data_IF_107659936813
#
_entry.id   IF_107659936813
#
_cell.length_a   1.000
_cell.length_b   1.000
_cell.length_c   1.000
_cell.angle_alpha   90.00
_cell.angle_beta   90.00
_cell.angle_gamma   90.00
#
_symmetry.space_group_name_H-M   'P 1'
#
loop_
_entity.id
_entity.type
_entity.pdbx_description
1 polymer ?
#
# COMPACT_ATOMS: atom_id res chain seq x y z
N UNK A 1 -11.76 38.61 -4.54
CA UNK A 1 -11.57 37.45 -3.78
C UNK A 1 -10.33 36.39 -5.18
N UNK A 2 -9.16 36.27 -4.80
CA UNK A 2 -8.38 34.99 -6.04
C UNK A 2 -9.27 34.54 -6.52
N UNK A 3 -9.41 34.38 -7.77
CA UNK A 3 -10.19 33.56 -8.54
C UNK A 3 -9.83 31.67 -8.13
N UNK A 4 -9.08 31.81 -7.57
CA UNK A 4 -8.31 30.07 -7.36
C UNK A 4 -8.70 29.70 -6.06
N UNK A 5 -9.23 30.85 -5.03
CA UNK A 5 -9.26 30.57 -3.41
C UNK A 5 -11.08 30.57 -3.61
N UNK A 6 -11.76 31.28 -4.62
CA UNK A 6 -13.30 31.08 -5.23
C UNK A 6 -13.58 29.54 -6.00
N UNK A 7 -12.93 29.73 -6.51
CA UNK A 7 -12.66 27.92 -7.63
C UNK A 7 -12.57 26.80 -6.13
N UNK A 8 -11.72 27.26 -5.42
CA UNK A 8 -11.38 26.29 -4.37
C UNK A 8 -12.33 26.14 -3.78
N UNK A 9 -12.98 27.23 -3.02
CA UNK A 9 -13.92 27.04 -2.14
C UNK A 9 -15.29 26.16 -2.49
N UNK A 10 -15.68 26.68 -3.96
CA UNK A 10 -16.60 25.86 -4.71
C UNK A 10 -16.39 24.47 -5.37
N UNK A 11 -15.16 23.60 -5.37
CA UNK A 11 -14.98 22.83 -5.47
C UNK A 11 -15.15 22.42 -3.59
N UNK A 12 -14.65 22.44 -2.76
CA UNK A 12 -14.75 22.28 -1.06
C UNK A 12 -16.48 21.80 -1.28
N UNK A 13 -17.35 22.34 -1.74
CA UNK A 13 -18.90 22.59 -1.89
C UNK A 13 -19.18 21.28 -2.70
N UNK A 14 -18.61 20.75 -3.42
CA UNK A 14 -19.68 20.13 -4.14
C UNK A 14 -19.94 18.33 -3.56
N UNK A 15 -20.32 17.79 -4.08
CA UNK A 15 -20.97 16.00 -3.75
C UNK A 15 -20.57 15.60 -4.89
N UNK A 16 -19.99 15.70 -5.47
CA UNK A 16 -18.79 14.94 -6.80
C UNK A 16 -17.98 15.67 -7.06
N UNK A 17 -16.94 15.33 -7.03
CA UNK A 17 -15.55 16.14 -7.55
C UNK A 17 -14.95 15.22 -8.53
N UNK A 18 -14.33 15.56 -9.91
CA UNK A 18 -13.36 14.80 -10.58
C UNK A 18 -11.88 15.06 -10.18
N UNK A 19 -10.87 14.31 -9.88
CA UNK A 19 -9.87 14.75 -9.01
C UNK A 19 -8.69 13.62 -9.97
N UNK A 20 -8.00 13.91 -10.55
CA UNK A 20 -6.39 13.08 -10.90
C UNK A 20 -5.64 12.69 -9.61
N UNK A 21 -5.64 11.50 -9.51
CA UNK A 21 -4.36 11.05 -8.81
C UNK A 21 -2.81 10.45 -9.39
N UNK A 22 -1.92 11.29 -9.08
CA UNK A 22 -0.40 10.52 -9.55
C UNK A 22 0.15 10.40 -8.55
N UNK A 23 0.74 8.90 -8.71
CA UNK A 23 1.76 8.07 -8.44
C UNK A 23 2.91 8.05 -9.28
N UNK A 24 4.32 8.45 -8.40
CA UNK A 24 5.38 7.82 -9.03
C UNK A 24 6.14 6.95 -7.74
N UNK A 25 6.51 5.56 -8.18
CA UNK A 25 6.83 4.69 -7.18
C UNK A 25 8.25 4.80 -7.16
N UNK A 26 9.08 3.91 -6.48
CA UNK A 26 10.35 4.22 -5.80
C UNK A 26 11.31 3.27 -7.45
N UNK A 27 10.73 2.60 -8.04
CA UNK A 27 11.11 1.70 -9.01
C UNK A 27 12.01 2.79 -10.39
N UNK A 28 11.03 3.67 -10.34
CA UNK A 28 11.02 4.89 -11.31
C UNK A 28 10.66 4.24 -12.81
N UNK A 29 9.65 3.16 -12.95
CA UNK A 29 9.12 2.63 -14.12
C UNK A 29 8.19 4.00 -14.72
N UNK A 30 7.54 4.38 -14.33
CA UNK A 30 6.82 5.01 -14.55
C UNK A 30 5.77 5.94 -13.84
N UNK A 31 5.41 7.10 -14.64
CA UNK A 31 4.11 7.60 -13.42
C UNK A 31 2.53 7.52 -13.99
N UNK A 32 2.18 6.95 -12.58
CA UNK A 32 1.02 6.15 -13.15
C UNK A 32 -0.48 7.21 -12.77
N UNK A 33 -1.56 7.48 -13.24
CA UNK A 33 -2.65 8.41 -13.61
C UNK A 33 -3.59 7.85 -13.67
N UNK A 34 -4.19 8.01 -12.27
CA UNK A 34 -5.95 7.64 -12.02
C UNK A 34 -6.53 9.05 -12.01
N UNK A 35 -7.85 8.65 -13.39
CA UNK A 35 -8.66 9.64 -13.32
C UNK A 35 -10.07 9.23 -11.93
N UNK A 36 -10.65 9.81 -11.36
CA UNK A 36 -11.36 9.13 -9.98
C UNK A 36 -12.27 10.03 -10.06
N UNK A 37 -13.48 9.65 -10.18
CA UNK A 37 -14.66 10.32 -9.59
C UNK A 37 -15.00 10.30 -8.25
N UNK A 38 -15.12 11.05 -7.38
CA UNK A 38 -15.61 10.80 -5.59
C UNK A 38 -16.47 11.60 -5.76
N UNK A 39 -17.37 10.94 -5.08
CA UNK A 39 -18.51 11.40 -4.26
C UNK A 39 -18.75 11.14 -2.63
N UNK A 40 -18.90 12.37 -2.22
CA UNK A 40 -18.99 12.69 -0.79
C UNK A 40 -17.15 13.00 -0.10
N UNK A 41 -16.99 12.49 1.74
CA UNK A 41 -15.72 12.45 2.17
C UNK A 41 -15.85 11.87 3.27
N UNK A 42 -14.89 11.63 3.14
CA UNK A 42 -14.63 10.82 5.08
C UNK A 42 -15.10 9.14 4.71
N UNK A 43 -15.94 8.60 5.85
CA UNK A 43 -16.43 7.24 5.36
C UNK A 43 -17.76 7.22 4.33
N UNK A 44 -18.21 8.74 3.82
CA UNK A 44 -19.30 8.62 2.96
C UNK A 44 -18.54 8.68 1.74
N UNK A 45 -17.33 8.49 1.61
CA UNK A 45 -16.57 8.63 0.25
C UNK A 45 -16.76 7.17 -0.56
N UNK A 46 -17.32 7.49 -1.62
CA UNK A 46 -17.45 6.85 -2.52
C UNK A 46 -16.29 7.70 -4.11
N UNK A 47 -15.68 6.00 -4.31
CA UNK A 47 -14.72 6.40 -5.31
C UNK A 47 -14.62 5.39 -6.46
N UNK A 48 -15.07 6.04 -7.92
CA UNK A 48 -15.09 5.27 -9.29
C UNK A 48 -13.67 5.73 -9.92
N UNK A 49 -13.34 4.59 -10.26
CA UNK A 49 -11.99 5.09 -11.02
C UNK A 49 -12.83 4.79 -12.81
N UNK A 50 -12.81 6.49 -13.39
CA UNK A 50 -12.91 6.37 -14.60
C UNK A 50 -11.83 5.86 -15.53
N UNK A 51 -10.84 6.29 -15.41
CA UNK A 51 -9.51 5.66 -17.00
C UNK A 51 -8.25 5.65 -15.67
N UNK A 52 -7.80 5.10 -16.15
CA UNK A 52 -6.35 4.84 -15.69
C UNK A 52 -5.41 4.44 -16.78
N UNK A 53 -4.05 4.68 -16.74
CA UNK A 53 -2.83 4.25 -17.60
C UNK A 53 -1.11 4.66 -16.69
N UNK A 54 -0.06 4.13 -17.46
CA UNK A 54 0.94 4.39 -16.82
C UNK A 54 1.35 5.01 -17.90
N UNK A 55 2.13 5.70 -17.68
CA UNK A 55 3.56 6.28 -18.68
C UNK A 55 4.30 6.17 -18.32
N UNK A 56 5.31 5.06 -19.10
CA UNK A 56 6.92 4.74 -18.67
C UNK A 56 7.81 6.34 -18.98
N UNK A 57 8.86 6.46 -18.25
CA UNK A 57 10.14 7.20 -17.86
C UNK A 57 10.66 6.82 -18.58
N UNK A 58 11.33 8.21 -19.52
CA UNK A 58 12.26 8.09 -20.34
C UNK A 58 13.57 7.37 -19.39
N UNK A 59 14.68 6.81 -20.03
CA UNK A 59 15.92 6.55 -19.35
C UNK A 59 16.72 7.66 -19.48
N UNK A 60 16.40 8.55 -19.89
CA UNK A 60 17.44 10.31 -19.50
C UNK A 60 16.88 10.21 -18.65
N UNK A 61 15.35 11.08 -18.01
CA UNK A 61 14.34 11.23 -16.68
C UNK A 61 14.93 10.54 -15.41
N UNK A 62 14.94 8.85 -15.72
CA UNK A 62 15.47 7.99 -14.94
C UNK A 62 16.75 7.96 -14.35
N UNK A 63 17.72 8.32 -15.37
CA UNK A 63 18.54 8.16 -14.78
C UNK A 63 19.39 9.90 -14.39
N UNK A 64 18.57 10.83 -14.36
CA UNK A 64 18.80 12.40 -13.90
C UNK A 64 17.90 12.19 -12.49
N UNK A 65 17.05 11.53 -12.18
CA UNK A 65 16.48 10.98 -10.57
C UNK A 65 17.26 10.24 -10.19
N UNK A 66 17.83 9.07 -10.34
CA UNK A 66 18.91 8.43 -9.75
C UNK A 66 20.24 9.24 -9.24
N UNK A 67 20.26 10.39 -9.74
CA UNK A 67 21.69 11.05 -9.52
C UNK A 67 20.98 12.01 -8.04
N UNK A 68 20.14 12.20 -7.67
CA UNK A 68 19.68 11.92 -5.99
C UNK A 68 19.47 11.10 -5.01
N UNK A 69 18.31 10.23 -6.19
CA UNK A 69 17.49 8.98 -5.29
C UNK A 69 17.74 8.61 -4.12
N UNK A 70 17.75 8.50 -2.87
CA UNK A 70 18.20 7.36 -1.83
C UNK A 70 19.77 8.08 -1.52
N UNK A 71 20.38 9.24 -1.58
CA UNK A 71 21.83 9.39 -1.49
C UNK A 71 21.55 10.63 -0.11
N UNK A 72 22.36 10.49 0.60
CA UNK A 72 22.72 11.14 1.83
C UNK A 72 23.47 12.87 1.13
N UNK A 73 24.38 12.57 0.46
CA UNK A 73 25.08 13.76 -0.09
C UNK A 73 24.53 13.57 -1.62
N UNK A 74 24.03 14.89 -2.07
CA UNK A 74 23.90 15.33 -3.25
C UNK A 74 24.09 17.13 -4.10
N UNK A 75 24.25 17.31 -5.09
CA UNK A 75 24.31 18.74 -5.40
C UNK A 75 23.10 19.48 -5.52
N UNK A 76 22.49 20.34 -4.59
CA UNK A 76 21.82 21.44 -4.33
C UNK A 76 21.10 21.80 -5.39
N UNK A 77 22.62 22.60 -6.65
CA UNK A 77 22.09 22.99 -7.45
C UNK A 77 21.08 22.13 -8.34
N UNK A 78 22.01 21.09 -8.44
CA UNK A 78 20.85 19.70 -9.15
C UNK A 78 19.16 19.45 -8.81
N UNK A 79 19.69 19.33 -7.55
CA UNK A 79 17.81 18.85 -6.72
C UNK A 79 16.90 19.73 -6.88
N UNK A 80 17.70 20.99 -6.96
CA UNK A 80 16.44 22.11 -6.92
C UNK A 80 16.07 22.28 -8.36
N UNK A 81 16.93 22.34 -9.30
CA UNK A 81 16.88 21.76 -10.71
C UNK A 81 15.74 20.72 -10.84
N UNK A 82 15.93 19.65 -10.43
CA UNK A 82 15.67 18.33 -10.81
C UNK A 82 14.11 18.45 -10.15
N UNK A 83 13.82 19.45 -8.90
CA UNK A 83 11.75 19.58 -8.56
C UNK A 83 11.12 19.82 -9.75
N UNK A 84 11.74 21.54 -9.95
CA UNK A 84 11.18 21.79 -11.33
C UNK A 84 10.96 20.57 -12.28
N UNK A 85 11.72 20.25 -12.97
CA UNK A 85 11.87 19.23 -13.93
C UNK A 85 10.99 17.89 -13.89
N UNK A 86 11.02 17.38 -12.30
CA UNK A 86 9.75 16.67 -12.26
C UNK A 86 8.50 17.23 -12.55
N UNK A 87 8.57 18.27 -11.78
CA UNK A 87 6.33 18.80 -11.90
C UNK A 87 5.93 19.30 -13.21
N UNK A 88 7.00 20.02 -14.09
CA UNK A 88 7.12 19.62 -15.56
C UNK A 88 6.60 18.60 -16.11
N UNK A 89 7.52 17.48 -15.95
CA UNK A 89 7.26 16.63 -16.92
C UNK A 89 6.07 15.77 -16.17
N UNK A 90 5.53 15.66 -15.17
CA UNK A 90 4.64 15.19 -14.61
C UNK A 90 3.94 15.97 -15.14
N UNK A 91 3.47 16.99 -14.87
CA UNK A 91 2.17 18.16 -15.98
C UNK A 91 1.99 17.66 -17.38
N UNK A 92 3.39 17.64 -17.90
CA UNK A 92 3.21 17.32 -19.31
C UNK A 92 2.56 15.95 -19.69
N UNK A 93 3.20 15.15 -19.03
CA UNK A 93 2.05 13.43 -19.06
C UNK A 93 0.62 13.58 -18.67
N UNK A 94 0.57 14.69 -17.53
CA UNK A 94 -1.25 14.39 -17.24
C UNK A 94 -1.99 15.32 -18.76
N UNK A 95 -1.40 16.04 -19.12
CA UNK A 95 -1.66 16.90 -20.65
C UNK A 95 -1.96 16.19 -21.91
N UNK A 96 -1.28 15.15 -21.96
CA UNK A 96 -1.03 13.90 -22.56
C UNK A 96 -1.82 13.05 -22.41
N UNK A 97 -2.24 12.53 -21.31
CA UNK A 97 -3.40 11.55 -20.66
C UNK A 97 -4.28 12.03 -20.74
N UNK A 98 -4.50 13.46 -20.66
CA UNK A 98 -6.00 14.14 -21.00
C UNK A 98 -6.55 14.17 -22.14
N UNK A 99 -5.33 14.62 -22.60
CA UNK A 99 -5.48 14.73 -24.33
C UNK A 99 -6.07 13.26 -25.19
N UNK A 100 -5.60 12.30 -24.81
CA UNK A 100 -5.79 10.54 -24.98
C UNK A 100 -7.13 10.20 -24.61
N UNK A 101 -7.29 10.34 -23.27
CA UNK A 101 -8.85 10.29 -22.52
C UNK A 101 -10.06 11.15 -23.28
N UNK A 102 -9.80 12.42 -23.88
CA UNK A 102 -10.65 13.11 -24.06
C UNK A 102 -11.27 14.15 -23.35
N UNK A 103 -10.13 14.42 -22.30
CA UNK A 103 -11.12 15.11 -21.13
C UNK A 103 -10.52 16.19 -21.23
N UNK A 104 -10.84 17.36 -21.17
CA UNK A 104 -10.45 18.56 -21.32
C UNK A 104 -9.64 18.77 -19.51
N UNK A 105 -9.10 19.72 -19.50
CA UNK A 105 -8.31 20.02 -18.14
C UNK A 105 -9.26 21.27 -17.17
N UNK A 106 -10.17 21.93 -17.69
CA UNK A 106 -11.30 22.85 -16.82
C UNK A 106 -12.20 21.64 -16.10
N UNK A 107 -12.74 20.90 -17.40
CA UNK A 107 -13.77 20.01 -16.12
C UNK A 107 -13.04 19.34 -14.85
N UNK A 108 -11.75 18.76 -15.03
CA UNK A 108 -10.94 18.21 -13.35
C UNK A 108 -10.95 19.19 -12.48
N UNK A 109 -11.45 18.69 -11.00
CA UNK A 109 -11.62 19.70 -10.49
C UNK A 109 -10.05 19.64 -9.72
N UNK A 110 -8.99 18.81 -9.25
CA UNK A 110 -8.13 18.61 -8.70
C UNK A 110 -7.49 18.08 -9.40
N UNK A 111 -5.65 18.39 -9.06
CA UNK A 111 -4.61 17.07 -9.33
C UNK A 111 -4.12 16.90 -7.69
N UNK A 112 -3.76 15.62 -7.75
CA UNK A 112 -3.12 15.20 -6.21
C UNK A 112 -1.83 14.60 -7.22
N UNK A 113 -0.88 15.41 -6.48
CA UNK A 113 0.41 14.82 -6.76
C UNK A 113 1.47 14.12 -5.50
N UNK A 114 1.30 13.07 -5.90
CA UNK A 114 2.57 12.55 -4.70
C UNK A 114 3.97 13.29 -5.05
N UNK A 115 4.37 13.27 -6.41
CA UNK A 115 5.64 13.66 -6.91
C UNK A 115 6.61 12.18 -6.69
N UNK A 116 7.80 12.68 -6.80
CA UNK A 116 8.90 11.27 -6.34
C UNK A 116 9.52 11.47 -5.52
N UNK A 117 9.63 10.08 -4.42
CA UNK A 117 10.45 10.24 -3.17
C UNK A 117 11.46 10.50 -3.84
N UNK A 118 12.87 10.91 -3.03
CA UNK A 118 13.89 11.57 -2.74
C UNK A 118 14.76 10.75 -1.80
N UNK A 119 14.01 11.47 -0.87
CA UNK A 119 15.00 10.91 0.59
C UNK A 119 13.57 10.23 1.48
N UNK A 120 13.71 9.68 2.64
CA UNK A 120 13.05 8.90 3.34
C UNK A 120 13.68 8.42 4.92
N UNK A 121 13.46 9.43 5.94
CA UNK A 121 14.30 9.16 6.98
C UNK A 121 13.96 9.63 8.10
N UNK A 122 12.51 8.64 8.72
CA UNK A 122 12.29 8.79 9.98
C UNK A 122 12.97 8.09 11.08
N UNK A 123 12.76 8.61 12.21
CA UNK A 123 13.93 8.40 13.53
C UNK A 123 13.65 7.20 13.57
N UNK A 124 12.89 5.99 13.21
CA UNK A 124 12.42 4.40 13.65
C UNK A 124 13.88 3.61 12.83
N UNK A 125 14.01 4.72 11.03
CA UNK A 125 14.97 3.72 10.44
C UNK A 125 16.22 4.57 10.47
N UNK A 126 16.64 5.68 10.85
CA UNK A 126 17.88 6.59 10.82
C UNK A 126 18.38 6.28 12.46
N UNK A 127 17.81 6.59 13.41
CA UNK A 127 17.97 6.26 15.18
C UNK A 127 18.63 7.56 15.27
N UNK A 128 18.36 8.86 14.75
CA UNK A 128 18.97 9.80 14.67
C UNK A 128 17.36 10.44 15.26
N UNK A 129 17.80 10.99 16.63
CA UNK A 129 16.31 11.97 17.28
C UNK A 129 16.90 13.08 17.51
N UNK A 130 18.11 13.89 16.76
CA UNK A 130 18.66 15.16 16.65
C UNK A 130 17.66 16.10 15.92
N UNK A 131 16.86 15.43 14.59
CA UNK A 131 16.25 15.40 13.56
C UNK A 131 14.90 15.06 14.01
N UNK A 132 13.90 15.48 13.27
CA UNK A 132 12.17 14.98 13.97
C UNK A 132 12.35 13.79 12.73
N UNK A 133 11.30 13.07 12.03
CA UNK A 133 10.72 12.23 10.98
C UNK A 133 10.77 13.48 9.66
N UNK A 134 11.54 12.73 8.52
CA UNK A 134 11.77 13.39 7.83
C UNK A 134 11.45 12.78 6.19
N UNK A 135 10.91 13.54 5.68
CA UNK A 135 10.51 13.22 3.99
C UNK A 135 10.69 14.02 2.82
N UNK A 136 11.47 13.98 1.79
CA UNK A 136 11.22 14.50 0.50
C UNK A 136 10.85 13.73 -0.60
N UNK A 137 9.85 14.54 -1.19
CA UNK A 137 9.35 14.19 -2.30
C UNK A 137 9.47 15.73 -2.98
N UNK A 138 9.76 15.13 -4.50
CA UNK A 138 10.26 15.99 -5.33
C UNK A 138 9.50 16.14 -6.47
N UNK A 139 9.13 17.21 -7.50
CA UNK A 139 8.31 17.52 -8.44
C UNK A 139 7.26 18.78 -7.72
N UNK A 140 7.56 19.67 -8.38
CA UNK A 140 7.00 20.81 -7.57
C UNK A 140 5.46 21.03 -8.14
N UNK A 141 4.50 21.16 -7.09
CA UNK A 141 3.25 21.78 -7.17
C UNK A 141 2.80 22.57 -8.06
N UNK A 142 3.50 24.24 -7.81
CA UNK A 142 3.60 25.22 -8.70
C UNK A 142 3.83 24.82 -10.11
N UNK A 143 4.99 23.76 -10.39
CA UNK A 143 5.19 23.53 -11.78
C UNK A 143 4.00 22.49 -12.40
N UNK A 144 3.55 21.70 -11.58
CA UNK A 144 2.27 20.76 -12.05
C UNK A 144 1.55 21.87 -12.60
N UNK A 145 1.00 22.62 -11.47
CA UNK A 145 -0.74 23.18 -11.56
C UNK A 145 -0.31 24.25 -12.69
N UNK A 146 0.95 25.03 -12.93
CA UNK A 146 1.17 26.36 -13.78
C UNK A 146 0.73 25.15 -15.47
N UNK A 147 1.36 24.09 -15.39
CA UNK A 147 1.90 22.90 -16.54
C UNK A 147 0.16 22.77 -17.18
N UNK A 148 -0.11 22.45 -15.99
CA UNK A 148 -1.97 21.47 -16.57
C UNK A 148 -3.13 22.54 -16.54
N UNK A 149 -2.89 23.77 -15.95
CA UNK A 149 -4.09 24.41 -15.60
C UNK A 149 -4.93 23.97 -14.38
N UNK A 150 -4.82 23.31 -13.74
CA UNK A 150 -5.61 22.55 -12.49
C UNK A 150 -4.97 22.99 -11.53
N UNK A 151 -5.81 23.33 -10.45
CA UNK A 151 -5.36 23.03 -9.07
C UNK A 151 -5.01 21.87 -8.21
N UNK A 152 -3.70 22.29 -7.67
CA UNK A 152 -2.84 20.77 -7.70
C UNK A 152 -2.70 20.64 -6.21
N UNK A 153 -2.89 19.72 -5.21
CA UNK A 153 -2.43 19.11 -4.30
C UNK A 153 -1.11 18.59 -4.36
N UNK A 154 0.01 18.64 -3.27
CA UNK A 154 0.77 18.08 -3.45
C UNK A 154 1.67 17.77 -2.01
N UNK A 155 2.16 17.24 -1.33
CA UNK A 155 3.35 17.01 -0.51
C UNK A 155 2.69 16.20 0.72
N UNK A 156 1.79 15.02 0.26
CA UNK A 156 1.10 14.66 1.60
C UNK A 156 1.86 14.11 2.42
N UNK A 157 3.08 13.67 2.65
CA UNK A 157 3.64 13.29 3.57
C UNK A 157 4.15 13.94 4.20
N UNK A 158 4.73 15.13 3.67
CA UNK A 158 5.27 16.35 4.59
C UNK A 158 4.12 16.82 5.80
N UNK A 159 2.89 16.63 5.47
CA UNK A 159 2.04 17.41 6.63
C UNK A 159 1.72 16.01 7.94
N UNK A 160 1.93 15.08 7.06
CA UNK A 160 1.76 13.59 8.20
C UNK A 160 2.79 13.54 9.24
N UNK A 161 3.81 13.95 8.39
CA UNK A 161 5.45 14.55 9.48
C UNK A 161 5.53 14.99 10.34
N UNK A 162 4.71 16.37 9.61
CA UNK A 162 4.39 17.52 10.40
C UNK A 162 3.64 17.13 11.80
N UNK A 163 2.70 16.30 11.43
CA UNK A 163 1.67 16.21 12.27
C UNK A 163 2.24 15.14 13.39
N UNK A 164 3.68 15.02 13.66
CA UNK A 164 4.33 13.50 14.38
C UNK A 164 3.95 12.03 13.91
N UNK A 165 4.04 11.76 12.59
CA UNK A 165 3.99 10.16 12.14
C UNK A 165 5.06 10.15 11.15
N UNK A 166 5.13 9.38 10.66
CA UNK A 166 6.30 9.09 9.57
C UNK A 166 6.27 9.28 8.39
N UNK A 167 5.38 9.57 7.86
CA UNK A 167 4.64 10.00 6.27
C UNK A 167 4.60 8.52 5.71
N UNK A 168 4.80 7.39 6.14
CA UNK A 168 4.47 6.00 5.31
C UNK A 168 3.68 5.05 6.53
N UNK A 169 3.05 4.49 6.22
CA UNK A 169 2.26 4.45 5.08
C UNK A 169 1.43 5.01 4.57
N UNK A 170 1.17 5.46 3.63
CA UNK A 170 -0.85 6.22 3.23
C UNK A 170 -1.76 5.63 3.01
N UNK A 171 -1.26 4.48 2.44
CA UNK A 171 -2.31 3.25 1.95
C UNK A 171 -3.57 3.00 3.20
N UNK A 172 -2.96 3.13 4.65
CA UNK A 172 -3.93 2.64 5.38
C UNK A 172 -5.08 3.79 5.53
N UNK A 173 -4.84 4.77 4.88
CA UNK A 173 -5.83 6.51 4.94
C UNK A 173 -6.60 5.81 4.20
N UNK A 174 -6.73 5.55 2.89
CA UNK A 174 -7.18 5.11 1.51
C UNK A 174 -8.00 3.97 2.27
N UNK A 175 -7.37 2.68 2.28
CA UNK A 175 -7.91 1.75 3.20
C UNK A 175 -9.19 1.69 4.09
N UNK A 176 -8.95 2.71 5.35
CA UNK A 176 -9.81 3.51 5.86
C UNK A 176 -10.73 4.02 5.80
N UNK A 177 -10.85 5.30 4.43
CA UNK A 177 -11.91 5.33 3.90
C UNK A 177 -12.65 5.15 3.39
N UNK A 178 -12.03 4.21 2.23
CA UNK A 178 -13.05 3.41 1.48
C UNK A 178 -13.37 1.98 1.89
N UNK A 179 -12.92 1.51 2.73
CA UNK A 179 -13.47 -0.32 2.93
C UNK A 179 -13.78 -0.40 4.72
N UNK A 180 -13.48 0.57 5.99
CA UNK A 180 -14.33 0.42 6.25
C UNK A 180 -15.85 0.65 5.99
N UNK A 181 -16.32 -0.95 6.74
CA UNK A 181 -17.92 -1.19 6.83
C UNK A 181 -18.30 -0.97 8.29
N UNK A 182 -19.72 -0.39 8.10
CA UNK A 182 -20.67 0.14 9.41
C UNK A 182 -21.04 -1.41 10.21
N UNK A 183 -20.88 -2.53 9.62
CA UNK A 183 -21.50 -3.60 9.83
C UNK A 183 -20.11 -4.81 10.36
N UNK A 184 -19.64 -5.05 9.63
CA UNK A 184 -18.20 -5.56 9.43
C UNK A 184 -16.69 -5.60 9.35
N UNK A 185 -15.89 -6.34 10.13
CA UNK A 185 -14.96 -5.89 10.28
C UNK A 185 -14.03 -6.72 8.79
N UNK A 186 -13.64 -5.98 8.15
CA UNK A 186 -12.65 -5.93 7.04
C UNK A 186 -11.22 -6.44 7.05
N UNK A 187 -10.61 -7.33 6.67
CA UNK A 187 -9.48 -7.60 6.76
C UNK A 187 -8.40 -7.75 5.21
N UNK A 188 -8.03 -6.64 4.86
CA UNK A 188 -7.40 -6.39 3.70
C UNK A 188 -6.06 -7.47 3.75
N UNK A 189 -6.45 -8.16 3.07
CA UNK A 189 -4.70 -9.39 3.80
C UNK A 189 -4.19 -9.33 1.76
N UNK A 190 -2.64 -8.81 2.41
CA UNK A 190 -1.64 -8.87 0.92
C UNK A 190 -0.94 -10.13 1.29
N UNK A 191 -0.50 -11.04 0.36
CA UNK A 191 -0.12 -12.22 0.27
C UNK A 191 1.26 -11.72 -0.64
N UNK A 192 1.98 -10.93 -0.09
CA UNK A 192 3.55 -11.18 -0.65
C UNK A 192 4.41 -12.44 -0.40
N UNK A 193 5.72 -11.71 -0.21
CA UNK A 193 6.89 -12.55 0.49
C UNK A 193 6.39 -12.75 1.77
N UNK A 194 6.36 -12.01 2.40
CA UNK A 194 5.62 -11.39 3.76
C UNK A 194 4.36 -11.91 3.52
N UNK A 195 3.24 -12.29 4.40
CA UNK A 195 1.85 -11.84 4.62
C UNK A 195 2.13 -10.88 5.48
N UNK A 196 0.89 -9.50 4.99
CA UNK A 196 0.53 -8.64 6.34
C UNK A 196 -1.28 -8.08 5.93
N UNK A 197 -1.73 -7.69 6.79
CA UNK A 197 -2.85 -7.06 6.71
C UNK A 197 -3.09 -6.16 7.18
N UNK A 198 -4.10 -5.43 6.67
CA UNK A 198 -4.92 -3.88 6.75
C UNK A 198 -6.00 -4.56 8.18
N UNK A 199 -6.17 -3.95 8.97
CA UNK A 199 -7.69 -4.98 10.00
C UNK A 199 -8.41 -3.20 10.17
N UNK A 200 -9.75 -3.58 9.09
CA UNK A 200 -10.85 -2.45 9.16
C UNK A 200 -11.61 -2.85 10.06
N UNK A 201 -11.82 -2.37 11.76
CA UNK A 201 -12.96 -2.88 12.52
C UNK A 201 -14.31 -2.19 11.71
N UNK A 202 -15.41 -2.88 12.25
CA UNK A 202 -16.48 -2.02 11.51
C UNK A 202 -16.59 -1.11 12.63
N UNK A 203 -17.19 -0.16 11.84
CA UNK A 203 -17.97 1.41 12.45
C UNK A 203 -18.07 0.95 14.11
N UNK A 204 -17.96 1.94 15.21
CA UNK A 204 -18.33 1.87 16.36
C UNK A 204 -17.36 1.59 17.73
N UNK A 205 -16.19 0.37 16.62
CA UNK A 205 -15.80 -0.62 18.43
C UNK A 205 -14.83 -0.04 19.07
N UNK A 206 -14.27 0.79 18.71
CA UNK A 206 -13.44 1.85 19.65
C UNK A 206 -12.22 1.14 19.57
N UNK A 207 -11.95 -0.19 19.02
CA UNK A 207 -10.76 -0.30 18.25
C UNK A 207 -10.06 0.41 17.04
N UNK A 208 -8.62 0.42 16.75
CA UNK A 208 -8.27 1.34 15.64
C UNK A 208 -7.93 0.39 14.66
N UNK A 209 -8.16 1.22 13.91
CA UNK A 209 -7.59 0.33 12.26
C UNK A 209 -5.94 0.22 12.09
N UNK A 210 -5.44 -1.10 12.13
CA UNK A 210 -4.16 -1.17 11.78
C UNK A 210 -3.42 -1.84 10.64
N UNK A 211 -2.39 -2.07 10.29
CA UNK A 211 -1.70 -2.78 9.73
C UNK A 211 -0.33 -3.65 10.65
N UNK A 212 -0.61 -5.33 10.22
CA UNK A 212 0.61 -6.02 10.79
C UNK A 212 0.86 -6.92 9.63
N UNK A 213 2.32 -7.10 9.92
CA UNK A 213 2.98 -8.60 8.98
C UNK A 213 2.03 -9.51 10.21
N UNK A 214 2.01 -10.74 9.53
CA UNK A 214 1.42 -11.87 10.11
C UNK A 214 2.34 -13.11 10.17
N UNK A 215 3.58 -13.09 9.10
CA UNK A 215 4.29 -14.16 9.05
C UNK A 215 4.96 -14.23 7.49
N UNK A 216 5.11 -15.32 6.81
CA UNK A 216 5.35 -15.69 5.69
C UNK A 216 4.18 -15.89 4.59
N UNK A 217 4.57 -15.12 3.52
CA UNK A 217 3.40 -15.44 2.73
C UNK A 217 4.27 -16.54 1.44
N UNK A 218 4.77 -15.81 0.09
CA UNK A 218 5.62 -16.74 -0.81
C UNK A 218 7.34 -16.75 0.04
N UNK A 219 7.16 -15.92 0.38
CA UNK A 219 9.04 -15.73 0.75
C UNK A 219 10.04 -17.10 0.74
N UNK A 220 9.77 -17.83 1.34
CA UNK A 220 10.12 -18.97 2.17
C UNK A 220 9.62 -20.41 1.41
N UNK A 221 8.52 -20.53 0.68
CA UNK A 221 8.31 -21.41 -0.41
C UNK A 221 8.90 -21.38 -1.63
N UNK A 222 9.53 -19.68 -2.19
CA UNK A 222 10.25 -19.01 -3.46
C UNK A 222 11.50 -19.36 -2.76
N UNK A 223 12.35 -19.33 -1.56
CA UNK A 223 13.32 -19.26 -1.48
C UNK A 223 13.52 -20.52 -1.59
N UNK A 224 12.70 -22.09 -1.25
CA UNK A 224 13.52 -23.28 -1.70
C UNK A 224 13.10 -23.93 -2.55
N UNK A 225 12.14 -23.54 -3.39
CA UNK A 225 11.80 -23.36 -4.98
C UNK A 225 13.15 -23.71 -5.27
N UNK A 226 14.09 -21.97 -5.25
CA UNK A 226 14.94 -21.64 -5.95
C UNK A 226 16.18 -22.31 -5.49
N UNK A 227 16.43 -22.69 -3.96
CA UNK A 227 17.42 -23.56 -3.73
C UNK A 227 17.69 -24.89 -3.86
N UNK A 228 15.98 -25.56 -3.98
CA UNK A 228 16.42 -27.11 -4.43
C UNK A 228 15.99 -27.38 -5.94
N UNK A 229 15.36 -27.01 -6.70
CA UNK A 229 14.38 -27.08 -8.03
C UNK A 229 15.23 -25.88 -8.65
N UNK A 230 15.45 -24.51 -8.74
CA UNK A 230 16.29 -23.67 -9.63
C UNK A 230 15.22 -23.09 -10.18
N UNK A 231 13.58 -23.23 -9.49
CA UNK A 231 12.77 -22.23 -10.25
C UNK A 231 12.67 -21.06 -9.24
N UNK A 232 11.83 -20.01 -9.43
CA UNK A 232 11.66 -18.75 -8.58
C UNK A 232 10.48 -18.81 -7.52
N UNK A 233 9.66 -19.97 -8.12
CA UNK A 233 8.32 -20.16 -7.23
C UNK A 233 7.81 -21.33 -7.65
N UNK A 234 6.41 -22.17 -6.97
CA UNK A 234 5.26 -23.06 -7.19
C UNK A 234 4.85 -22.27 -7.65
N UNK A 235 4.29 -22.24 -9.53
CA UNK A 235 3.65 -22.04 -10.06
C UNK A 235 1.77 -22.63 -9.97
N UNK A 236 1.06 -22.60 -9.32
CA UNK A 236 -0.35 -22.83 -9.02
C UNK A 236 -0.33 -23.70 -8.35
N UNK A 237 0.61 -23.68 -7.29
CA UNK A 237 1.10 -24.81 -6.16
C UNK A 237 1.28 -26.50 -6.39
N UNK A 238 1.87 -26.44 -8.02
CA UNK A 238 1.99 -27.66 -8.57
C UNK A 238 2.86 -28.51 -7.78
N UNK A 239 4.01 -28.12 -6.82
CA UNK A 239 4.79 -28.68 -5.99
C UNK A 239 4.15 -29.47 -5.23
N UNK A 240 3.64 -28.06 -4.31
CA UNK A 240 3.27 -28.73 -2.89
C UNK A 240 1.68 -28.95 -3.04
N UNK A 241 1.13 -29.67 -3.75
CA UNK A 241 -0.23 -29.89 -4.00
C UNK A 241 0.39 -31.52 -3.95
N UNK A 242 1.13 -31.91 -4.45
CA UNK A 242 1.98 -32.96 -4.81
C UNK A 242 2.19 -33.79 -3.82
N UNK A 243 2.28 -33.42 -2.35
CA UNK A 243 2.91 -33.29 -0.99
C UNK A 243 1.72 -33.98 -0.40
N UNK A 244 2.36 -34.49 1.40
CA UNK A 244 1.63 -34.05 2.02
C UNK A 244 2.39 -33.05 3.09
N UNK A 245 1.30 -32.32 3.86
CA UNK A 245 1.71 -31.83 5.26
C UNK A 245 2.01 -32.34 6.58
N UNK A 246 3.60 -31.91 6.60
CA UNK A 246 3.82 -32.98 8.00
C UNK A 246 4.06 -32.24 9.21
N UNK A 247 2.85 -32.49 10.21
CA UNK A 247 2.33 -32.09 11.09
C UNK A 247 3.33 -31.84 12.34
N UNK A 248 4.27 -32.71 12.72
CA UNK A 248 5.95 -31.82 13.61
C UNK A 248 6.79 -30.82 12.73
N UNK A 249 7.13 -31.09 11.58
CA UNK A 249 7.76 -29.39 10.96
C UNK A 249 6.30 -28.26 10.97
N UNK A 250 5.39 -28.58 10.93
CA UNK A 250 4.23 -28.04 10.79
C UNK A 250 4.29 -26.73 12.10
N UNK A 251 3.93 -27.78 13.14
CA UNK A 251 4.34 -27.37 14.74
C UNK A 251 5.45 -26.48 15.17
N UNK A 252 6.15 -26.89 14.55
CA UNK A 252 8.01 -26.47 14.87
C UNK A 252 8.10 -25.21 14.47
N UNK A 253 7.12 -25.18 13.15
CA UNK A 253 7.54 -23.60 12.20
C UNK A 253 6.59 -22.34 13.53
N UNK A 254 5.62 -22.94 13.58
CA UNK A 254 4.62 -22.16 14.35
C UNK A 254 4.47 -21.87 15.46
N UNK A 255 6.30 -22.39 16.12
CA UNK A 255 6.44 -22.18 17.73
C UNK A 255 7.38 -21.47 17.92
N UNK A 256 8.06 -20.21 16.89
CA UNK A 256 8.31 -18.97 17.06
C UNK A 256 7.62 -18.11 17.55
N UNK A 257 8.71 -17.27 18.75
CA UNK A 257 7.56 -16.34 19.71
C UNK A 257 7.02 -15.12 19.04
N UNK A 258 7.73 -14.98 17.48
CA UNK A 258 7.28 -14.18 16.91
C UNK A 258 5.33 -14.17 16.68
N UNK A 259 4.95 -15.46 16.34
CA UNK A 259 3.62 -15.31 16.36
C UNK A 259 2.89 -14.77 17.73
N UNK A 260 3.33 -15.22 18.92
CA UNK A 260 2.81 -14.72 19.94
C UNK A 260 2.98 -13.24 20.25
N UNK A 261 3.51 -12.42 19.23
CA UNK A 261 3.90 -10.79 19.69
C UNK A 261 2.72 -10.17 19.63
N UNK A 262 2.38 -8.78 19.89
CA UNK A 262 1.12 -8.12 20.11
C UNK A 262 1.04 -7.80 18.12
N UNK A 263 0.00 -7.42 18.22
CA UNK A 263 -0.07 -6.46 16.74
C UNK A 263 -0.41 -4.98 17.34
N UNK A 264 0.54 -4.18 16.45
CA UNK A 264 0.96 -4.22 15.36
C UNK A 264 2.95 -4.95 15.49
N UNK A 265 3.34 -5.49 14.38
CA UNK A 265 4.31 -6.46 14.60
C UNK A 265 4.90 -6.28 12.96
N UNK A 266 5.85 -6.41 12.65
CA UNK A 266 6.71 -6.49 11.43
C UNK A 266 7.95 -7.55 11.19
N UNK A 267 7.89 -8.12 10.34
CA UNK A 267 8.83 -9.07 9.99
C UNK A 267 9.12 -9.08 8.39
N UNK A 268 10.62 -9.88 8.14
CA UNK A 268 10.65 -10.09 6.91
C UNK A 268 11.82 -11.01 7.06
N UNK A 269 12.22 -11.42 5.43
CA UNK A 269 12.85 -12.72 4.70
C UNK A 269 14.58 -12.71 6.15
N UNK A 270 14.71 -11.69 6.80
CA UNK A 270 15.36 -11.57 8.35
C UNK A 270 15.54 -13.09 8.95
N UNK A 271 14.03 -12.92 9.10
CA UNK A 271 13.42 -13.98 10.00
C UNK A 271 13.02 -15.34 9.39
N UNK A 272 12.17 -15.40 8.10
CA UNK A 272 11.78 -16.44 7.52
C UNK A 272 12.50 -16.91 6.40
N UNK A 273 13.74 -17.53 6.45
CA UNK A 273 14.55 -17.71 5.63
C UNK A 273 15.07 -19.86 5.67
N UNK A 274 15.89 -19.75 4.74
CA UNK A 274 15.85 -21.23 4.66
C UNK A 274 16.69 -21.76 5.88
N UNK A 275 17.80 -21.29 6.53
CA UNK A 275 18.41 -21.45 8.01
C UNK A 275 17.00 -21.38 9.18
N UNK A 276 16.03 -20.80 9.36
CA UNK A 276 14.70 -20.96 9.70
C UNK A 276 14.00 -22.27 9.68
N UNK A 277 14.05 -22.78 7.96
CA UNK A 277 13.55 -24.25 7.67
C UNK A 277 14.42 -24.94 8.13
N UNK A 278 15.75 -24.62 7.77
CA UNK A 278 16.71 -26.21 8.36
C UNK A 278 16.48 -25.98 10.13
N UNK A 279 16.48 -24.85 10.48
CA UNK A 279 16.67 -25.49 12.12
C UNK A 279 15.16 -26.10 12.54
N UNK A 280 14.12 -25.61 12.29
CA UNK A 280 12.74 -26.52 12.47
C UNK A 280 12.95 -27.84 11.86
N UNK A 281 13.61 -28.35 10.76
CA UNK A 281 13.61 -30.07 10.36
C UNK A 281 14.87 -30.24 11.11
N UNK A 282 15.72 -29.92 11.60
CA UNK A 282 16.59 -30.72 12.73
C UNK A 282 16.04 -30.74 14.10
N UNK A 283 15.00 -29.88 14.17
CA UNK A 283 14.45 -29.73 15.72
C UNK A 283 13.27 -30.79 15.70
N UNK A 284 12.22 -30.67 14.16
CA UNK A 284 11.31 -31.52 13.96
C UNK A 284 11.44 -33.58 13.75
N UNK A 285 12.66 -33.80 13.77
CA UNK A 285 13.42 -34.60 13.13
C UNK A 285 13.09 -35.17 11.67
N UNK A 286 13.13 -34.02 10.76
CA UNK A 286 12.09 -34.35 9.50
C UNK A 286 13.14 -33.42 8.10
N UNK A 287 14.64 -33.48 8.47
CA UNK A 287 15.97 -33.53 7.61
C UNK A 287 15.75 -34.30 6.01
N UNK A 288 14.61 -35.76 6.53
CA UNK A 288 14.63 -36.66 5.47
C UNK A 288 13.60 -36.17 4.37
N UNK A 289 12.60 -35.10 4.71
CA UNK A 289 11.36 -35.08 4.04
C UNK A 289 11.12 -35.01 2.21
N UNK A 290 10.44 -35.20 2.05
CA UNK A 290 10.38 -35.24 0.21
C UNK A 290 10.38 -33.93 0.36
N UNK A 291 10.85 -33.37 -1.28
CA UNK A 291 10.48 -32.01 -1.73
C UNK A 291 9.13 -31.69 -1.82
N UNK A 292 8.56 -32.11 -1.68
CA UNK A 292 6.62 -31.88 -2.40
C UNK A 292 6.35 -31.95 -0.47
N UNK A 293 6.42 -32.58 0.36
CA UNK A 293 6.04 -32.36 1.60
C UNK A 293 6.82 -31.48 2.46
N UNK A 294 7.89 -31.11 1.78
CA UNK A 294 8.46 -29.61 2.46
C UNK A 294 7.77 -28.71 1.70
N UNK A 295 7.73 -28.42 0.80
CA UNK A 295 6.82 -27.76 0.24
C UNK A 295 5.16 -27.65 0.25
N UNK A 296 4.42 -28.80 0.58
CA UNK A 296 2.96 -28.35 1.12
C UNK A 296 2.96 -28.16 2.64
N UNK A 297 4.09 -28.74 3.58
CA UNK A 297 4.26 -28.01 4.98
C UNK A 297 4.47 -26.41 4.74
N UNK A 298 5.32 -26.16 3.69
CA UNK A 298 5.28 -24.58 3.70
C UNK A 298 4.50 -23.69 3.60
N UNK A 299 3.62 -24.29 2.62
CA UNK A 299 1.89 -23.91 2.14
C UNK A 299 1.00 -23.48 3.09
N UNK A 300 1.36 -24.85 4.21
CA UNK A 300 0.15 -24.97 4.86
C UNK A 300 0.64 -23.97 6.54
N UNK A 301 1.93 -23.69 6.51
CA UNK A 301 2.81 -22.83 7.27
C UNK A 301 2.55 -21.28 7.25
N UNK A 302 2.41 -20.48 6.33
CA UNK A 302 2.02 -19.30 5.72
C UNK A 302 0.46 -19.53 6.19
N UNK A 303 -0.23 -20.73 5.51
CA UNK A 303 -1.64 -20.31 5.61
C UNK A 303 -2.26 -20.30 7.08
N UNK A 304 -1.21 -21.01 8.18
CA UNK A 304 -1.56 -21.29 9.52
C UNK A 304 -1.16 -19.62 10.33
N UNK A 305 -0.17 -19.44 9.88
CA UNK A 305 0.37 -17.98 10.70
C UNK A 305 -1.00 -17.15 10.05
N UNK A 306 -1.57 -17.07 8.82
CA UNK A 306 -2.46 -15.93 8.78
C UNK A 306 -4.19 -16.49 9.09
N UNK A 307 -4.15 -17.16 8.92
CA UNK A 307 -5.40 -17.77 10.02
C UNK A 307 -5.40 -17.66 11.38
N UNK A 308 -4.44 -17.91 12.23
CA UNK A 308 -4.23 -17.54 13.49
C UNK A 308 -4.15 -16.09 13.43
N UNK A 309 -3.26 -15.18 13.00
CA UNK A 309 -3.19 -13.66 13.03
C UNK A 309 -5.05 -13.19 12.75
N UNK A 310 -5.78 -14.14 11.33
CA UNK A 310 -7.13 -13.19 11.53
C UNK A 310 -7.98 -13.70 12.87
N UNK A 311 -7.92 -14.67 13.22
CA UNK A 311 -8.81 -15.35 14.20
C UNK A 311 -8.46 -14.60 15.89
N UNK A 312 -6.95 -14.07 16.06
CA UNK A 312 -6.80 -12.82 16.73
C UNK A 312 -7.35 -11.84 16.68
N UNK A 313 -8.11 -11.13 16.09
CA UNK A 313 -8.83 -10.00 15.50
C UNK A 313 -10.38 -10.76 15.46
N UNK A 314 -10.78 -11.66 15.05
CA UNK A 314 -11.91 -11.72 15.40
C UNK A 314 -12.44 -12.13 16.44
N UNK A 315 -13.73 -11.69 16.63
CA UNK A 315 -14.40 -11.58 17.65
C UNK A 315 -15.81 -12.79 17.52
N UNK A 316 -16.05 -13.33 18.77
CA UNK A 316 -17.03 -14.43 18.49
C UNK A 316 -18.56 -13.94 18.03
N UNK A 317 -19.03 -13.07 18.17
CA UNK A 317 -20.01 -12.25 17.35
C UNK A 317 -19.96 -11.29 16.42
N UNK A 318 -19.14 -10.73 15.66
CA UNK A 318 -18.60 -10.22 14.46
C UNK A 318 -18.56 -10.75 13.11
N UNK A 319 -19.32 -10.45 12.15
CA UNK A 319 -19.14 -10.70 10.85
C UNK A 319 -17.09 -10.15 10.13
N UNK A 320 -16.74 -11.21 9.65
CA UNK A 320 -15.51 -10.73 9.32
C UNK A 320 -15.28 -11.30 7.98
N UNK A 321 -14.29 -10.15 6.88
CA UNK A 321 -14.35 -10.58 5.99
C UNK A 321 -13.10 -10.51 5.49
N UNK A 322 -12.10 -11.48 4.66
CA UNK A 322 -10.96 -11.18 3.95
C UNK A 322 -11.34 -10.94 2.97
N UNK A 323 -10.40 -10.22 2.48
CA UNK A 323 -10.04 -9.50 0.98
C UNK A 323 -8.28 -9.98 0.57
N UNK A 324 -8.33 -10.41 -0.43
CA UNK A 324 -6.58 -11.34 -0.66
C UNK A 324 -6.08 -10.37 -2.29
N UNK A 325 -5.20 -10.28 -1.75
CA UNK A 325 -4.05 -9.09 -2.41
C UNK A 325 -3.26 -9.54 -2.59
N UNK A 326 -2.33 -9.80 -3.74
CA UNK A 326 -0.89 -10.22 -4.06
C UNK A 326 -0.64 -11.60 -4.55
N UNK A 327 0.68 -11.88 -4.77
CA UNK A 327 0.88 -13.68 -5.34
C UNK A 327 0.52 -14.33 -4.93
N UNK A 328 0.24 -14.58 -3.63
CA UNK A 328 -0.28 -15.74 -2.68
C UNK A 328 -2.13 -15.84 -3.47
N UNK A 329 -2.85 -14.90 -3.91
CA UNK A 329 -4.05 -14.89 -4.26
C UNK A 329 -3.69 -15.97 -5.34
N UNK A 330 -3.17 -16.39 -6.34
CA UNK A 330 -2.84 -17.15 -7.31
C UNK A 330 -2.41 -18.98 -6.92
N UNK A 331 -2.09 -18.98 -5.65
CA UNK A 331 -1.61 -20.23 -5.31
C UNK A 331 -2.96 -20.48 -4.68
N UNK A 332 -3.32 -21.91 -5.62
CA UNK A 332 -5.01 -22.68 -4.89
C UNK A 332 -5.09 -22.93 -3.77
N UNK A 333 -3.79 -24.02 -3.36
CA UNK A 333 -3.29 -25.02 -2.54
C UNK A 333 -3.56 -23.93 -0.92
N UNK A 334 -3.00 -23.11 -0.94
CA UNK A 334 -2.57 -21.41 0.02
C UNK A 334 -4.14 -20.81 0.35
N UNK A 335 -4.66 -20.70 -0.57
CA UNK A 335 -5.97 -19.75 -0.55
C UNK A 335 -7.11 -20.71 0.07
N UNK A 336 -6.85 -22.39 -0.72
CA UNK A 336 -7.78 -23.22 0.22
C UNK A 336 -7.78 -23.05 1.87
N UNK A 337 -6.49 -23.79 1.90
CA UNK A 337 -6.19 -24.38 3.63
C UNK A 337 -6.19 -22.38 4.15
N UNK A 338 -5.88 -21.34 3.76
CA UNK A 338 -6.82 -20.47 4.51
C UNK A 338 -8.17 -20.45 4.95
N UNK A 339 -8.97 -20.43 3.40
CA UNK A 339 -10.59 -20.92 3.77
C UNK A 339 -11.07 -21.87 4.93
N UNK A 340 -10.69 -22.90 4.42
CA UNK A 340 -10.71 -24.57 5.41
C UNK A 340 -9.96 -23.89 6.78
N UNK A 341 -8.90 -22.81 7.07
CA UNK A 341 -9.08 -22.48 8.06
C UNK A 341 -9.76 -21.47 9.05
N UNK A 342 -10.73 -20.80 8.00
CA UNK A 342 -11.45 -20.07 8.57
C UNK A 342 -12.80 -20.00 8.25
N UNK A 343 -13.23 -21.09 9.26
CA UNK A 343 -14.79 -21.31 8.84
C UNK A 343 -15.59 -20.39 8.83
N UNK A 344 -16.55 -19.84 8.30
CA UNK A 344 -17.49 -19.25 8.47
C UNK A 344 -17.37 -17.84 7.61
N UNK A 345 -16.08 -17.58 7.69
CA UNK A 345 -15.62 -15.94 6.73
C UNK A 345 -15.34 -15.92 5.92
N UNK A 346 -16.02 -14.82 5.45
CA UNK A 346 -16.30 -15.06 3.75
C UNK A 346 -14.65 -14.21 3.48
N UNK A 347 -14.19 -15.29 2.41
CA UNK A 347 -12.60 -15.43 2.32
C UNK A 347 -12.71 -15.06 0.34
N UNK A 348 -12.26 -13.75 -0.09
CA UNK A 348 -12.82 -13.18 -1.40
C UNK A 348 -11.43 -12.54 -1.94
N UNK A 349 -11.34 -12.32 -3.17
CA UNK A 349 -10.53 -11.18 -4.15
C UNK A 349 -10.70 -9.76 -3.62
N UNK A 350 -9.41 -9.14 -3.74
CA UNK A 350 -9.52 -7.50 -3.67
C UNK A 350 -10.45 -6.99 -3.99
N UNK A 351 -10.19 -7.55 -5.34
CA UNK A 351 -10.88 -7.05 -6.51
C UNK A 351 -12.68 -6.71 -6.47
N UNK A 352 -13.14 -7.47 -5.61
CA UNK A 352 -14.63 -7.60 -5.22
C UNK A 352 -14.99 -6.21 -4.17
N UNK A 353 -13.98 -5.33 -3.76
CA UNK A 353 -13.61 -3.85 -3.60
C UNK A 353 -13.89 -2.91 -4.48
N UNK A 354 -13.88 -3.90 -5.87
CA UNK A 354 -14.08 -2.38 -6.94
C UNK A 354 -12.88 -1.34 -7.36
N UNK A 355 -11.62 -2.26 -6.88
CA UNK A 355 -10.58 -1.20 -7.30
C UNK A 355 -9.26 -1.80 -7.70
N UNK A 356 -9.18 -1.45 -8.98
CA UNK A 356 -7.82 -2.22 -9.59
C UNK A 356 -6.91 -2.01 -9.03
N UNK A 357 -6.03 -3.01 -8.52
CA UNK A 357 -4.53 -3.10 -7.73
C UNK A 357 -3.96 -2.11 -8.13
N UNK A 358 -3.14 -1.98 -9.43
CA UNK A 358 -2.45 -1.20 -10.16
C UNK A 358 -2.62 0.36 -10.34
N UNK A 359 -4.38 0.73 -9.90
CA UNK A 359 -4.64 1.87 -9.94
C UNK A 359 -4.54 2.62 -8.93
N UNK A 360 -4.31 1.90 -7.60
CA UNK A 360 -4.80 1.88 -6.16
C UNK A 360 -4.21 2.56 -5.33
N UNK A 361 -2.64 3.16 -5.80
CA UNK A 361 -1.98 4.24 -4.95
C UNK A 361 -2.51 5.76 -5.72
N UNK A 362 -2.43 5.58 -7.06
CA UNK A 362 -2.86 6.75 -7.53
C UNK A 362 -4.11 7.30 -7.78
N UNK A 363 -4.96 6.47 -7.26
CA UNK A 363 -6.03 6.60 -6.39
C UNK A 363 -6.39 7.05 -5.41
N UNK A 364 -5.38 6.52 -4.30
CA UNK A 364 -5.59 7.10 -3.19
C UNK A 364 -5.59 8.63 -2.99
N UNK A 365 -4.00 8.75 -3.88
CA UNK A 365 -3.62 10.23 -3.71
C UNK A 365 -5.09 10.94 -4.28
N UNK A 366 -5.55 10.87 -5.22
CA UNK A 366 -6.70 11.65 -5.56
C UNK A 366 -7.79 11.38 -4.26
N UNK A 367 -7.93 10.60 -3.30
CA UNK A 367 -8.94 10.30 -2.20
C UNK A 367 -8.06 11.43 -1.17
N UNK A 368 -6.84 11.14 -1.35
CA UNK A 368 -6.30 12.61 0.02
C UNK A 368 -6.43 13.85 -0.50
N UNK A 369 -6.58 14.25 -1.85
CA UNK A 369 -6.72 15.75 -1.92
C UNK A 369 -8.37 15.81 -1.86
N UNK A 370 -9.19 14.79 -2.07
CA UNK A 370 -10.90 14.97 -1.78
C UNK A 370 -10.62 15.59 -0.18
N UNK A 371 -10.21 14.54 0.80
CA UNK A 371 -10.33 15.01 1.72
C UNK A 371 -9.47 16.59 2.38
N UNK A 372 -8.48 16.38 1.96
CA UNK A 372 -7.69 17.82 1.90
C UNK A 372 -8.77 19.06 2.00
N UNK A 373 -9.47 18.77 1.03
CA UNK A 373 -10.47 20.19 0.54
C UNK A 373 -11.80 19.95 1.11
N UNK A 374 -12.30 18.63 1.51
CA UNK A 374 -13.35 18.65 2.10
C UNK A 374 -13.39 18.12 2.94
N UNK A 375 -12.74 16.90 3.58
CA UNK A 375 -12.66 15.98 4.64
C UNK A 375 -12.10 17.04 6.19
N UNK A 376 -11.86 16.10 7.38
CA UNK A 376 -12.12 16.60 8.25
C UNK A 376 -10.61 15.37 9.49
N UNK A 377 -10.11 15.62 9.84
CA UNK A 377 -8.85 14.46 10.80
C UNK A 377 -9.90 14.18 11.91
N UNK A 378 -10.96 14.36 11.51
CA UNK A 378 -11.58 13.14 12.68
C UNK A 378 -11.92 12.12 11.73
N UNK A 379 -11.86 12.05 10.50
CA UNK A 379 -12.49 10.78 9.69
C UNK A 379 -11.31 9.55 9.57
N UNK A 380 -9.95 9.83 10.14
CA UNK A 380 -9.15 9.15 10.13
C UNK A 380 -8.13 9.16 11.05
N UNK A 381 -9.19 9.28 12.40
CA UNK A 381 -8.43 9.54 13.94
C UNK A 381 -8.65 7.81 14.50
N UNK A 382 -9.41 7.00 13.74
CA UNK A 382 -9.18 5.40 14.16
C UNK A 382 -8.32 4.74 13.54
N UNK A 383 -7.01 5.35 12.88
CA UNK A 383 -5.36 4.45 12.91
C UNK A 383 -5.05 4.40 13.63
N UNK A 384 -4.15 3.05 14.01
CA UNK A 384 -3.47 3.36 14.95
C UNK A 384 -2.18 3.90 14.93
N UNK A 385 -0.97 4.32 15.51
CA UNK A 385 0.02 4.77 15.60
C UNK A 385 0.14 5.95 14.22
N UNK A 386 -0.59 6.50 13.64
CA UNK A 386 -0.87 7.38 12.71
C UNK A 386 -1.64 8.80 13.15
N UNK A 387 -1.56 10.09 13.22
CA UNK A 387 -1.94 11.47 13.42
C UNK A 387 -3.13 11.20 12.45
N UNK A 388 -4.47 11.86 13.06
CA UNK A 388 -4.97 12.31 12.69
C UNK A 388 -4.92 13.93 11.50
N UNK A 389 -5.07 13.73 10.77
CA UNK A 389 -4.76 15.35 9.39
C UNK A 389 -4.95 14.63 8.24
N UNK A 390 -5.91 16.38 7.30
CA UNK A 390 -6.12 16.25 6.21
C UNK A 390 -4.55 16.18 5.46
N UNK A 391 -4.30 15.93 4.67
CA UNK A 391 -2.66 15.68 4.20
C UNK A 391 -2.32 16.74 3.11
N UNK A 392 -1.48 17.25 2.72
CA UNK A 392 -1.13 18.31 1.66
C UNK A 392 -1.08 19.55 1.38
N UNK A 393 -0.60 20.04 0.44
CA UNK A 393 -0.45 21.42 -0.14
C UNK A 393 -1.41 22.51 -1.29
N UNK A 394 -1.48 23.12 -1.43
CA UNK A 394 -2.51 23.85 -2.66
C UNK A 394 -1.27 24.83 -3.53
N UNK A 395 -1.37 24.19 -4.54
CA UNK A 395 -1.21 25.22 -5.37
C UNK A 395 -2.05 26.04 -6.76
N UNK A 396 -2.04 26.63 -7.02
CA UNK A 396 -3.00 27.26 -8.00
C UNK A 396 -2.23 27.74 -9.04
N UNK A 397 -2.90 27.60 -10.27
CA UNK A 397 -1.99 27.72 -11.77
C UNK A 397 -1.25 29.05 -12.06
N UNK A 398 -2.76 30.33 -11.17
CA UNK A 398 -1.68 31.71 -12.01
C UNK A 398 -1.49 32.19 -10.29
#
# INVERSE_FOLDING_TARGET
>A
MNKYVEKLYAIAGKETRLIIGLMSGTSLDGLDVALCRITGYGKETALELLQFDTTPYTDEFRNRIREVFAKREVDQQLLTGLHAVVGRTHGGLVNEMLAAWGVPNHEVDLLASHGQTVYHAPQSLTGNLEYPNSTLQIGDGDHVAVTTGIITVSDFRQKHVAAGGEGAPLAAYGDHLLFTDGLETRILLNIGGIANFTCLPAGNIGMPCFATDVGPGNTLMDQYMQAVMGQAMDKDAAIASAGVVNRPLLDTLLSHDFFALPFPKTTGPELFNLQYLADAQHKAGTVGLSKHDVMATLCAFSASAIVQAVNRVMEPHRQVKVYISGGGLHNPLLVRFIKEGLPGVSVLSFDELGLVPDAKEAALFALLANETVAGDAIHVNGIMNSPAVCMGKISFPE
#
